data_IF_102753761491
#
_entry.id   IF_102753761491
#
_cell.length_a   1.000
_cell.length_b   1.000
_cell.length_c   1.000
_cell.angle_alpha   90.00
_cell.angle_beta   90.00
_cell.angle_gamma   90.00
#
_symmetry.space_group_name_H-M   'P 1'
#
loop_
_entity.id
_entity.type
_entity.pdbx_description
1 polymer ?
#
# COMPACT_ATOMS: atom_id res chain seq x y z
N UNK A 1 -2.77 9.81 -3.12
CA UNK A 1 -2.01 9.98 -2.06
C UNK A 1 -2.14 12.01 -1.91
N UNK A 2 -2.65 12.78 -1.07
CA UNK A 2 -2.97 14.49 -1.20
C UNK A 2 -1.47 14.71 -0.89
N UNK A 3 -1.33 15.52 -1.89
CA UNK A 3 -0.27 16.48 -1.78
C UNK A 3 0.01 17.53 -0.20
N UNK A 4 0.98 17.60 0.31
CA UNK A 4 1.21 18.14 1.48
C UNK A 4 1.42 19.57 1.00
N UNK A 5 0.36 20.06 1.67
CA UNK A 5 -0.23 21.34 1.67
C UNK A 5 0.89 22.69 2.62
N UNK A 6 1.91 21.83 2.94
CA UNK A 6 2.96 22.78 3.84
C UNK A 6 3.97 21.85 4.23
N UNK A 7 5.75 22.42 4.50
CA UNK A 7 6.95 21.56 4.21
C UNK A 7 6.78 21.65 6.21
N UNK A 8 5.83 21.66 6.72
CA UNK A 8 6.03 21.39 7.93
C UNK A 8 4.90 20.26 8.51
N UNK A 9 3.74 20.18 8.08
CA UNK A 9 2.75 19.12 7.88
C UNK A 9 2.95 17.81 6.91
N UNK A 10 4.31 17.52 7.35
CA UNK A 10 4.25 15.78 6.58
C UNK A 10 3.48 14.69 7.17
N UNK A 11 2.66 14.94 7.61
CA UNK A 11 1.23 13.90 7.76
C UNK A 11 -0.23 14.32 7.26
N UNK A 12 -0.44 14.87 5.86
CA UNK A 12 -1.29 15.35 5.52
C UNK A 12 -2.76 14.69 5.65
N UNK A 13 -2.78 13.38 6.13
CA UNK A 13 -4.15 12.27 6.41
C UNK A 13 -4.26 12.76 7.97
N UNK A 14 -3.50 13.17 8.81
CA UNK A 14 -4.00 13.43 10.26
C UNK A 14 -5.19 13.93 10.16
N UNK A 15 -5.53 15.13 9.59
CA UNK A 15 -6.12 16.08 10.18
C UNK A 15 -7.44 16.00 8.99
N UNK A 16 -7.82 15.15 8.12
CA UNK A 16 -8.74 15.10 7.18
C UNK A 16 -9.04 13.58 7.01
N UNK A 17 -10.27 13.57 7.31
CA UNK A 17 -10.94 12.12 7.06
C UNK A 17 -11.47 11.38 5.55
N UNK A 18 -11.22 12.96 4.62
CA UNK A 18 -11.74 12.30 3.62
C UNK A 18 -10.29 11.29 2.74
N UNK A 19 -9.32 12.49 2.90
CA UNK A 19 -8.01 11.44 2.55
C UNK A 19 -7.61 10.40 3.32
N UNK A 20 -8.11 10.21 4.28
CA UNK A 20 -8.54 8.83 4.88
C UNK A 20 -8.94 7.95 4.56
N UNK A 21 -10.08 8.52 4.27
CA UNK A 21 -11.26 7.13 3.28
C UNK A 21 -10.67 7.43 1.44
N UNK A 22 -10.11 8.02 0.92
CA UNK A 22 -9.83 7.62 -0.39
C UNK A 22 -8.21 6.79 -0.20
N UNK A 23 -7.27 7.18 0.50
CA UNK A 23 -6.59 5.84 0.44
C UNK A 23 -6.58 4.38 1.22
N UNK A 24 -7.76 4.58 1.94
CA UNK A 24 -8.07 3.59 2.86
C UNK A 24 -9.06 2.62 1.62
N UNK A 25 -9.89 3.34 0.93
CA UNK A 25 -10.84 2.23 -0.45
C UNK A 25 -11.21 3.21 -1.14
N UNK A 26 -11.44 4.84 -1.52
CA UNK A 26 -12.24 5.14 -2.32
C UNK A 26 -11.36 5.43 -3.35
N UNK A 27 -10.23 5.78 -3.18
CA UNK A 27 -9.26 6.11 -4.60
C UNK A 27 -9.23 5.05 -5.38
N UNK A 28 -9.20 3.47 -5.42
CA UNK A 28 -9.33 2.71 -6.38
C UNK A 28 -10.46 2.86 -6.64
N UNK A 29 -11.49 2.81 -6.13
CA UNK A 29 -13.18 2.19 -6.68
C UNK A 29 -13.25 3.50 -7.32
N UNK A 30 -13.25 4.82 -7.48
CA UNK A 30 -13.18 5.93 -7.77
C UNK A 30 -12.43 5.48 -9.80
N UNK A 31 -11.37 4.87 -9.19
CA UNK A 31 -10.31 4.95 -10.51
C UNK A 31 -11.22 4.10 -11.57
N UNK A 32 -11.58 2.90 -10.85
CA UNK A 32 -12.15 1.49 -11.88
C UNK A 32 -13.48 2.38 -12.35
N UNK A 33 -14.74 2.88 -11.37
CA UNK A 33 -15.77 3.72 -11.71
C UNK A 33 -15.35 4.66 -13.29
N UNK A 34 -14.61 5.38 -13.07
CA UNK A 34 -14.41 6.64 -13.83
C UNK A 34 -13.52 6.48 -14.65
N UNK A 35 -12.93 5.00 -14.76
CA UNK A 35 -12.16 4.52 -16.17
C UNK A 35 -13.18 3.71 -16.66
N UNK A 36 -13.42 2.64 -16.30
CA UNK A 36 -14.76 2.12 -17.20
C UNK A 36 -15.82 3.34 -18.26
N UNK A 37 -16.05 4.28 -17.12
CA UNK A 37 -17.03 5.60 -17.89
C UNK A 37 -16.37 6.18 -18.75
N UNK A 38 -14.85 6.36 -19.02
CA UNK A 38 -13.85 7.28 -19.85
C UNK A 38 -14.18 6.22 -20.92
N UNK A 39 -13.72 4.86 -20.54
CA UNK A 39 -12.92 3.58 -21.85
C UNK A 39 -14.46 3.60 -23.05
N UNK A 40 -15.70 3.66 -22.10
CA UNK A 40 -16.65 3.29 -22.59
C UNK A 40 -16.96 4.54 -23.78
N UNK A 41 -16.77 5.64 -23.25
CA UNK A 41 -17.46 6.65 -24.06
C UNK A 41 -16.30 7.05 -25.11
N UNK A 42 -14.94 6.74 -25.08
CA UNK A 42 -13.58 6.56 -25.93
C UNK A 42 -14.15 5.87 -27.20
N UNK A 43 -14.44 4.11 -26.74
CA UNK A 43 -14.23 2.88 -27.44
C UNK A 43 -15.79 3.10 -28.14
N UNK A 44 -16.66 3.92 -28.10
CA UNK A 44 -18.08 3.66 -28.22
C UNK A 44 -18.66 2.29 -27.61
N UNK A 45 -18.43 1.54 -26.57
CA UNK A 45 -18.40 -0.14 -26.42
C UNK A 45 -18.29 -0.37 -24.72
N UNK A 46 -19.11 -0.73 -24.39
CA UNK A 46 -18.78 -1.38 -22.92
C UNK A 46 -17.50 -2.15 -22.30
N UNK A 47 -17.09 -2.28 -21.25
CA UNK A 47 -15.74 -3.18 -20.82
C UNK A 47 -16.25 -4.50 -20.76
N UNK A 48 -16.15 -5.35 -21.18
CA UNK A 48 -16.09 -6.23 -20.77
C UNK A 48 -15.66 -6.97 -19.65
N UNK A 49 -14.45 -6.66 -19.57
CA UNK A 49 -13.66 -7.36 -18.43
C UNK A 49 -12.48 -6.48 -17.81
N UNK A 50 -12.32 -6.25 -16.63
CA UNK A 50 -11.77 -5.36 -16.12
C UNK A 50 -11.01 -6.08 -15.09
N UNK A 51 -9.28 -5.69 -14.87
CA UNK A 51 -8.61 -6.25 -13.54
C UNK A 51 -7.84 -5.85 -12.60
N UNK A 52 -7.21 -5.37 -11.97
CA UNK A 52 -6.61 -5.06 -10.66
C UNK A 52 -5.84 -5.54 -10.58
N UNK A 53 -4.18 -5.48 -10.68
CA UNK A 53 -2.99 -5.95 -9.88
C UNK A 53 -2.31 -5.03 -9.04
N UNK A 54 -1.73 -5.08 -7.93
CA UNK A 54 -0.92 -4.56 -6.58
C UNK A 54 -0.07 -6.10 -6.11
N UNK A 55 0.81 -4.78 -5.98
CA UNK A 55 1.67 -5.34 -4.73
C UNK A 55 1.87 -4.68 -3.72
N UNK A 56 2.20 -5.22 -2.58
CA UNK A 56 2.29 -4.56 -1.14
C UNK A 56 0.77 -3.66 -0.78
N UNK A 57 0.64 -2.33 -0.83
CA UNK A 57 0.26 -1.32 -0.97
C UNK A 57 -0.92 -1.40 -1.72
N UNK A 58 -0.40 -1.92 -3.43
CA UNK A 58 -1.45 -2.38 -4.04
C UNK A 58 -1.93 -3.75 -3.98
N UNK A 59 -1.64 -4.34 -3.42
CA UNK A 59 -1.98 -5.92 -2.94
C UNK A 59 -3.32 -5.51 -1.64
N UNK A 60 -2.53 -4.76 -0.64
CA UNK A 60 -4.12 -4.83 -0.28
C UNK A 60 -5.22 -3.65 -1.10
N UNK A 61 -4.81 -2.85 -1.70
CA UNK A 61 -5.49 -2.25 -2.28
C UNK A 61 -6.98 -3.47 -3.47
N UNK A 62 -6.01 -4.06 -3.79
CA UNK A 62 -6.73 -5.03 -4.50
C UNK A 62 -7.64 -6.11 -3.79
N UNK A 63 -7.26 -6.44 -2.79
CA UNK A 63 -7.71 -7.11 -1.40
C UNK A 63 -9.73 -6.48 -0.99
N UNK A 64 -8.81 -4.96 -0.91
CA UNK A 64 -10.11 -4.10 -0.12
C UNK A 64 -10.90 -3.95 -1.60
N UNK A 65 -10.52 -4.04 -2.58
CA UNK A 65 -11.58 -3.85 -3.95
C UNK A 65 -12.46 -5.01 -4.02
N UNK A 66 -12.00 -6.26 -3.94
CA UNK A 66 -12.34 -7.78 -3.51
C UNK A 66 -13.27 -7.37 -2.73
N UNK A 67 -13.30 -7.19 -1.54
CA UNK A 67 -13.98 -7.25 -0.22
C UNK A 67 -15.36 -5.72 -0.13
N UNK A 68 -15.17 -4.78 -0.40
CA UNK A 68 -15.75 -3.72 -0.83
C UNK A 68 -16.36 -3.52 -2.02
N UNK A 69 -15.49 -3.61 -3.04
CA UNK A 69 -16.30 -3.66 -4.22
C UNK A 69 -16.12 -4.74 -5.21
N UNK A 70 -16.96 -5.47 -4.84
CA UNK A 70 -16.36 -6.87 -5.49
C UNK A 70 -16.82 -6.61 -7.21
N UNK A 71 -17.82 -5.87 -7.91
CA UNK A 71 -17.97 -5.33 -8.67
C UNK A 71 -17.12 -4.33 -9.63
N UNK A 72 -16.44 -4.32 -9.05
CA UNK A 72 -15.41 -3.45 -9.92
C UNK A 72 -14.61 -3.90 -10.42
N UNK A 73 -14.03 -5.19 -10.48
CA UNK A 73 -12.99 -6.09 -11.34
C UNK A 73 -13.83 -7.84 -10.95
N UNK A 74 -13.77 -8.07 -12.46
CA UNK A 74 -13.52 -9.39 -12.86
C UNK A 74 -12.74 -10.65 -12.34
N UNK A 75 -11.65 -9.60 -11.66
CA UNK A 75 -10.44 -10.19 -11.28
C UNK A 75 -9.14 -9.80 -10.50
N UNK A 76 -8.58 -9.90 -9.34
CA UNK A 76 -7.60 -8.86 -8.83
C UNK A 76 -6.34 -10.00 -8.29
N UNK A 77 -5.04 -9.24 -9.36
CA UNK A 77 -3.80 -9.73 -8.83
C UNK A 77 -3.20 -9.58 -7.66
N UNK A 78 -2.91 -10.28 -6.57
CA UNK A 78 -2.67 -9.64 -5.17
C UNK A 78 -1.49 -10.24 -4.88
N UNK A 79 -0.74 -9.85 -4.40
CA UNK A 79 1.02 -9.58 -4.68
C UNK A 79 1.41 -9.23 -3.29
N UNK A 80 2.21 -9.69 -2.33
CA UNK A 80 2.51 -9.32 -0.89
C UNK A 80 1.57 -8.51 -0.32
N UNK A 81 0.68 -8.91 0.17
CA UNK A 81 -0.74 -7.61 0.90
C UNK A 81 -0.33 -6.95 1.75
N UNK A 82 -0.47 -6.04 2.15
CA UNK A 82 -0.27 -4.95 3.46
C UNK A 82 -1.64 -5.31 3.60
N UNK A 83 -1.88 -6.53 4.17
CA UNK A 83 -4.12 -7.35 4.40
C UNK A 83 -3.98 -6.46 5.54
N UNK A 84 -2.91 -6.40 6.71
CA UNK A 84 -3.29 -5.71 7.97
C UNK A 84 -2.35 -4.91 7.99
N UNK A 85 -2.73 -3.60 7.72
CA UNK A 85 -1.78 -2.59 7.24
C UNK A 85 -1.54 -1.87 8.42
N UNK A 86 -2.37 -1.80 9.36
CA UNK A 86 -2.36 -1.29 10.87
C UNK A 86 -1.17 -2.20 11.52
N UNK A 87 -1.04 -3.50 11.64
CA UNK A 87 -0.25 -4.47 12.02
C UNK A 87 1.14 -4.09 11.49
N UNK A 88 1.48 -4.14 10.13
CA UNK A 88 2.40 -3.60 9.25
C UNK A 88 3.28 -2.69 9.81
N UNK A 89 2.18 -0.98 9.70
CA UNK A 89 2.63 -0.04 9.75
C UNK A 89 3.33 0.44 11.27
N UNK A 90 2.13 0.00 12.36
CA UNK A 90 2.19 0.71 13.61
C UNK A 90 3.38 -0.30 14.67
N UNK A 91 3.01 -1.59 14.13
CA UNK A 91 3.78 -2.76 15.18
C UNK A 91 5.17 -3.22 14.26
N UNK A 92 4.92 -3.96 13.06
CA UNK A 92 5.78 -4.13 12.42
C UNK A 92 7.56 -3.42 11.83
N UNK A 93 6.68 -2.09 11.58
CA UNK A 93 7.77 -0.97 10.83
C UNK A 93 8.27 -0.19 11.76
N UNK A 94 7.88 -0.14 12.85
CA UNK A 94 8.36 0.75 13.90
C UNK A 94 8.94 0.10 14.83
N UNK A 95 8.68 -1.36 15.30
CA UNK A 95 9.74 -2.07 16.10
C UNK A 95 11.38 -2.52 15.78
N UNK A 96 11.13 -3.08 14.07
CA UNK A 96 11.96 -2.89 13.23
C UNK A 96 12.81 -1.79 13.30
N UNK A 97 12.28 -0.66 13.17
CA UNK A 97 12.93 0.57 13.19
C UNK A 97 13.78 0.80 14.23
N UNK A 98 13.53 0.04 15.64
CA UNK A 98 14.01 0.38 16.62
C UNK A 98 15.06 -0.61 17.02
N UNK A 99 14.63 -2.25 16.94
CA UNK A 99 15.43 -3.46 17.00
C UNK A 99 17.23 -3.04 16.00
N UNK A 100 16.65 -2.64 14.92
CA UNK A 100 17.87 -2.77 13.68
C UNK A 100 18.95 -2.05 14.43
N UNK A 101 18.83 -0.91 14.95
CA UNK A 101 20.00 0.05 15.34
C UNK A 101 20.63 -0.48 17.14
N UNK A 102 22.00 -0.17 16.80
CA UNK A 102 22.37 -0.33 18.48
C UNK A 102 22.23 0.59 19.16
N UNK A 103 22.68 2.09 17.48
CA UNK A 103 22.83 3.38 18.19
C UNK A 103 21.73 4.08 17.88
N UNK A 104 20.34 4.64 17.41
CA UNK A 104 19.71 5.11 17.06
C UNK A 104 20.18 6.90 16.29
N UNK A 105 21.02 7.40 17.12
CA UNK A 105 21.06 8.88 16.95
C UNK A 105 22.66 8.35 15.58
N UNK A 106 23.41 7.69 16.47
CA UNK A 106 24.25 7.60 14.94
C UNK A 106 23.81 6.33 13.72
N UNK A 107 22.88 6.16 13.42
CA UNK A 107 22.32 5.01 12.69
C UNK A 107 23.29 3.94 12.95
N UNK A 108 24.07 3.27 13.87
CA UNK A 108 24.71 2.25 13.63
C UNK A 108 23.59 0.73 13.82
N UNK A 109 23.83 0.20 13.00
CA UNK A 109 23.39 -1.43 12.72
C UNK A 109 23.37 -1.93 13.92
N UNK A 110 22.42 -2.48 14.41
CA UNK A 110 22.72 -3.86 15.17
C UNK A 110 23.08 -5.37 14.40
N UNK A 111 23.08 -5.52 13.40
CA UNK A 111 23.54 -6.49 12.53
C UNK A 111 24.21 -6.21 11.31
N UNK A 112 25.63 -6.50 11.30
CA UNK A 112 26.09 -5.83 10.10
C UNK A 112 26.00 -6.92 9.05
N UNK A 113 26.63 -6.25 7.65
CA UNK A 113 26.29 -6.97 6.68
C UNK A 113 26.92 -8.56 6.69
N UNK A 114 28.32 -8.76 6.78
CA UNK A 114 28.99 -9.74 7.53
C UNK A 114 28.38 -10.51 8.02
N UNK A 115 27.56 -10.31 9.31
CA UNK A 115 26.97 -10.99 10.16
C UNK A 115 25.46 -11.12 9.54
N UNK A 116 24.52 -10.25 8.67
CA UNK A 116 23.54 -10.90 8.02
C UNK A 116 23.95 -11.74 6.79
N UNK A 117 25.06 -11.66 6.37
CA UNK A 117 25.99 -13.36 5.55
C UNK A 117 25.91 -14.54 6.08
N UNK A 118 26.26 -14.03 7.07
CA UNK A 118 26.96 -15.70 8.36
C UNK A 118 25.14 -16.01 8.50
N UNK A 119 24.34 -15.81 8.95
CA UNK A 119 23.11 -15.87 9.55
C UNK A 119 22.43 -16.49 8.15
N UNK A 120 22.31 -15.78 7.00
CA UNK A 120 21.62 -16.43 5.95
C UNK A 120 22.17 -17.69 5.28
N UNK A 121 23.43 -17.90 5.33
CA UNK A 121 24.13 -18.67 5.00
C UNK A 121 23.91 -20.22 6.21
N UNK A 122 23.59 -20.15 7.26
CA UNK A 122 22.87 -21.19 8.63
C UNK A 122 21.65 -21.35 8.36
N UNK A 123 20.88 -20.85 7.33
CA UNK A 123 19.35 -20.65 7.57
C UNK A 123 19.14 -21.45 5.90
N UNK A 124 19.89 -21.56 4.83
CA UNK A 124 20.31 -22.09 3.73
C UNK A 124 20.54 -23.87 4.02
#
# INVERSE_FOLDING_TARGET
MGVPTSTTDLNPMRGDLQMRLDWGYLSTHLMAVMGKQLLSVYYEREVVYSYHLGNSTGGRQSLVEAQRYPDDFNGVFVIAPAYNETGVTTYSISWTARVALLDEIAFTPAITNTEADLIHALVL
#
